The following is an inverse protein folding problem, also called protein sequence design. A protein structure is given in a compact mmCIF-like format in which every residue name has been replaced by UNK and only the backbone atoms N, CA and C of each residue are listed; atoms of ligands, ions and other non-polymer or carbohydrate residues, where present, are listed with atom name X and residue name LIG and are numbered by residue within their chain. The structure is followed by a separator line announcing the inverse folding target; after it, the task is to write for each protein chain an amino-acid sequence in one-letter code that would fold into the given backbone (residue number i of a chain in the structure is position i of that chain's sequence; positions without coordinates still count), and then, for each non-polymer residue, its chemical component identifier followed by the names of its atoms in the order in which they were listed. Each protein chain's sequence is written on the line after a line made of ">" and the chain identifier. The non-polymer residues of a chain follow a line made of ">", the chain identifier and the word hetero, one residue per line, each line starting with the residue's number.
data_IF_143594831384
#
_entry.id   IF_143594831384
#
_cell.length_a   1.000
_cell.length_b   1.000
_cell.length_c   1.000
_cell.angle_alpha   90.00
_cell.angle_beta   90.00
_cell.angle_gamma   90.00
#
_symmetry.space_group_name_H-M   'P 1'
#
loop_
_entity.id
_entity.type
_entity.pdbx_description
1 polymer ?
#
# COMPACT_ATOMS: atom_id res chain seq x y z
N UNK A 1 11.13 -1.09 -6.96
CA UNK A 1 10.58 -1.83 -6.58
C UNK A 1 10.94 -3.13 -7.20
N UNK A 2 11.97 -4.25 -6.92
CA UNK A 2 12.01 -5.75 -7.26
C UNK A 2 11.03 -5.86 -8.25
N UNK A 3 10.64 -6.11 -9.35
CA UNK A 3 10.12 -7.26 -9.83
C UNK A 3 10.53 -8.15 -11.23
N UNK A 4 10.12 -9.59 -11.56
CA UNK A 4 10.53 -10.00 -11.96
C UNK A 4 10.31 -10.06 -13.72
N UNK A 5 11.28 -10.70 -14.76
CA UNK A 5 10.76 -10.87 -16.13
C UNK A 5 9.46 -11.95 -16.45
N UNK A 6 9.38 -11.45 -17.46
CA UNK A 6 8.41 -12.17 -18.43
C UNK A 6 8.58 -14.17 -18.08
N UNK A 7 10.11 -14.17 -18.22
CA UNK A 7 10.47 -15.96 -18.50
C UNK A 7 10.43 -16.15 -16.99
N UNK A 8 10.43 -15.50 -15.73
CA UNK A 8 10.58 -15.82 -14.57
C UNK A 8 8.72 -16.15 -14.30
N UNK A 9 7.46 -15.88 -14.91
CA UNK A 9 5.92 -15.77 -15.06
C UNK A 9 5.73 -16.94 -16.13
N UNK A 10 6.49 -17.44 -16.75
CA UNK A 10 6.07 -18.21 -17.94
C UNK A 10 5.03 -19.12 -17.52
N UNK A 11 5.30 -20.20 -16.70
CA UNK A 11 4.11 -21.29 -16.28
C UNK A 11 3.12 -20.70 -15.64
N UNK A 12 2.90 -19.38 -15.09
CA UNK A 12 2.15 -18.53 -14.26
C UNK A 12 0.70 -18.67 -15.67
N UNK A 13 1.92 -17.66 -16.15
CA UNK A 13 1.38 -16.82 -17.46
C UNK A 13 0.28 -18.03 -18.59
N UNK A 14 1.26 -19.47 -18.75
CA UNK A 14 0.67 -20.64 -19.22
C UNK A 14 -1.03 -20.92 -18.53
N UNK A 15 -0.74 -21.14 -17.08
CA UNK A 15 -1.74 -21.65 -16.27
C UNK A 15 -2.86 -20.59 -16.19
N UNK A 16 -3.24 -18.79 -16.15
CA UNK A 16 -3.76 -17.99 -16.52
C UNK A 16 -4.35 -17.90 -17.87
N UNK A 17 -3.59 -18.63 -18.81
CA UNK A 17 -4.53 -19.08 -20.90
C UNK A 17 -4.88 -20.18 -20.37
N UNK A 18 -4.43 -21.12 -19.93
CA UNK A 18 -5.61 -22.41 -19.54
C UNK A 18 -6.18 -22.10 -18.99
N UNK A 19 -6.53 -21.33 -18.12
CA UNK A 19 -8.04 -20.71 -17.12
C UNK A 19 -9.06 -20.20 -17.57
N UNK A 20 -8.63 -19.54 -18.93
CA UNK A 20 -9.57 -18.35 -20.18
C UNK A 20 -9.97 -19.16 -20.97
N UNK A 21 -9.01 -20.60 -21.57
CA UNK A 21 -9.60 -21.36 -22.34
C UNK A 21 -10.84 -22.36 -21.76
N UNK A 22 -10.34 -22.54 -20.73
CA UNK A 22 -11.49 -23.38 -20.24
C UNK A 22 -12.75 -22.85 -19.00
N UNK A 23 -12.75 -21.43 -19.06
CA UNK A 23 -13.94 -20.47 -18.29
C UNK A 23 -14.97 -20.96 -19.11
N UNK A 24 -15.24 -21.06 -20.49
CA UNK A 24 -16.49 -21.23 -21.22
C UNK A 24 -17.35 -22.35 -20.77
N UNK A 25 -16.28 -23.39 -20.26
CA UNK A 25 -16.79 -25.05 -19.73
C UNK A 25 -16.66 -25.45 -18.63
N UNK A 26 -16.07 -24.09 -18.14
CA UNK A 26 -16.06 -24.49 -16.68
C UNK A 26 -17.52 -24.06 -15.89
N UNK A 27 -18.34 -24.47 -15.03
CA UNK A 27 -19.67 -24.24 -14.21
C UNK A 27 -18.80 -23.19 -13.15
N UNK A 28 -18.55 -21.97 -13.46
CA UNK A 28 -18.63 -20.90 -12.36
C UNK A 28 -19.38 -20.82 -11.19
N UNK A 29 -18.67 -21.30 -9.80
CA UNK A 29 -19.60 -21.70 -8.74
C UNK A 29 -20.41 -20.64 -8.22
N UNK A 30 -21.55 -20.41 -7.76
CA UNK A 30 -22.15 -19.35 -7.37
C UNK A 30 -21.61 -18.57 -6.31
N UNK A 31 -22.08 -17.31 -6.14
CA UNK A 31 -21.55 -16.71 -4.80
C UNK A 31 -21.77 -17.14 -3.40
N UNK A 32 -22.51 -18.09 -3.38
CA UNK A 32 -23.19 -18.43 -2.10
C UNK A 32 -22.16 -20.13 -2.34
N UNK A 33 -22.08 -20.85 -3.14
CA UNK A 33 -21.21 -21.62 -2.78
C UNK A 33 -19.82 -21.46 -2.65
N UNK A 34 -19.23 -20.28 -3.31
CA UNK A 34 -18.21 -19.57 -3.13
C UNK A 34 -17.81 -19.50 -1.25
N UNK A 35 -18.67 -18.49 -0.92
CA UNK A 35 -18.77 -18.13 0.52
C UNK A 35 -18.99 -19.26 1.66
N UNK A 36 -19.21 -20.39 1.25
CA UNK A 36 -19.16 -21.58 2.04
C UNK A 36 -18.21 -22.38 2.09
N UNK A 37 -17.75 -22.39 0.56
CA UNK A 37 -16.68 -23.43 1.00
C UNK A 37 -15.40 -22.81 1.09
N UNK A 38 -15.38 -21.15 1.37
CA UNK A 38 -14.08 -20.22 1.61
C UNK A 38 -13.03 -20.10 0.69
N UNK A 39 -13.26 -19.93 -0.64
CA UNK A 39 -12.54 -20.19 -1.86
C UNK A 39 -12.73 -18.25 -2.15
N UNK A 40 -11.32 -17.80 -2.48
CA UNK A 40 -11.00 -16.39 -2.67
C UNK A 40 -10.76 -17.16 -4.14
N UNK A 41 -11.61 -16.61 -5.29
CA UNK A 41 -11.55 -16.93 -6.84
C UNK A 41 -11.38 -15.15 -7.17
N UNK A 42 -10.98 -13.95 -6.72
CA UNK A 42 -11.64 -12.59 -7.80
C UNK A 42 -9.85 -12.66 -7.79
N UNK A 43 -9.04 -12.95 -7.11
CA UNK A 43 -7.46 -12.73 -8.21
C UNK A 43 -7.06 -13.50 -8.98
N UNK A 44 -8.04 -14.57 -9.68
CA UNK A 44 -7.74 -15.45 -10.60
C UNK A 44 -8.18 -14.63 -11.96
N UNK A 45 -9.66 -14.10 -11.47
CA UNK A 45 -10.46 -13.39 -12.54
C UNK A 45 -9.57 -11.72 -13.12
N UNK A 46 -8.91 -11.44 -11.69
CA UNK A 46 -8.38 -10.01 -12.17
C UNK A 46 -7.05 -10.46 -12.64
N UNK A 47 -6.17 -11.30 -12.32
CA UNK A 47 -5.03 -11.96 -13.12
C UNK A 47 -5.52 -12.49 -14.54
N UNK A 48 -6.34 -13.08 -14.71
CA UNK A 48 -6.85 -13.32 -15.95
C UNK A 48 -7.51 -12.24 -16.56
N UNK A 49 -8.07 -10.86 -16.29
CA UNK A 49 -8.81 -9.97 -16.96
C UNK A 49 -9.85 -10.05 -17.44
N UNK A 50 -10.45 -10.96 -16.86
CA UNK A 50 -12.00 -11.94 -17.37
C UNK A 50 -13.01 -10.88 -16.11
N UNK A 51 -13.83 -10.26 -16.83
CA UNK A 51 -15.11 -9.49 -16.15
C UNK A 51 -15.93 -10.85 -14.78
N UNK A 52 -15.75 -10.11 -14.12
CA UNK A 52 -16.98 -11.24 -12.95
C UNK A 52 -18.14 -11.20 -13.31
N UNK A 53 -18.82 -12.67 -13.29
CA UNK A 53 -19.74 -12.91 -13.19
C UNK A 53 -20.69 -12.28 -13.12
N UNK A 54 -21.72 -11.69 -13.69
CA UNK A 54 -22.72 -10.44 -13.25
C UNK A 54 -23.43 -10.92 -11.65
N UNK A 55 -23.76 -12.35 -11.36
CA UNK A 55 -23.93 -12.68 -10.00
C UNK A 55 -23.59 -12.28 -8.76
N UNK A 56 -21.89 -12.22 -9.25
CA UNK A 56 -20.83 -12.25 -8.10
C UNK A 56 -20.74 -10.66 -7.74
N UNK A 57 -21.27 -9.57 -9.20
CA UNK A 57 -21.13 -8.33 -8.62
C UNK A 57 -22.31 -7.82 -8.00
N UNK A 58 -23.35 -8.37 -7.91
CA UNK A 58 -24.49 -8.01 -7.09
C UNK A 58 -24.06 -8.26 -5.66
N UNK A 59 -22.95 -9.11 -5.54
CA UNK A 59 -22.83 -8.71 -3.97
C UNK A 59 -21.23 -8.22 -3.28
N UNK A 60 -21.34 -7.18 -4.28
CA UNK A 60 -19.46 -6.65 -3.81
C UNK A 60 -20.13 -5.30 -3.81
N UNK A 61 -19.50 -4.57 -2.99
CA UNK A 61 -19.53 -3.27 -2.74
C UNK A 61 -19.16 -1.96 -4.14
N UNK A 62 -20.08 -1.32 -4.43
CA UNK A 62 -18.98 -0.53 -5.50
C UNK A 62 -17.96 0.07 -5.23
N UNK A 63 -17.49 0.11 -4.64
CA UNK A 63 -15.94 0.37 -4.57
C UNK A 63 -14.96 -0.37 -4.83
N UNK A 64 -15.63 -1.63 -4.27
CA UNK A 64 -14.27 -2.64 -4.92
C UNK A 64 -14.49 -3.56 -6.25
N UNK A 65 -15.80 -3.16 -6.48
CA UNK A 65 -16.37 -3.31 -8.02
C UNK A 65 -15.67 -2.65 -9.46
N UNK A 66 -15.16 -1.00 -8.36
CA UNK A 66 -15.16 -0.56 -9.81
C UNK A 66 -13.10 -0.17 -9.13
N UNK A 67 -12.47 -0.76 -8.02
CA UNK A 67 -11.22 -1.49 -8.05
C UNK A 67 -10.88 -3.04 -9.10
N UNK A 68 -11.53 -3.50 -9.02
CA UNK A 68 -11.38 -4.65 -9.44
C UNK A 68 -11.87 -4.84 -10.76
N UNK A 69 -12.38 -3.68 -11.49
CA UNK A 69 -12.28 -3.14 -12.87
C UNK A 69 -11.31 -2.91 -12.98
N UNK A 70 -10.89 -1.84 -12.49
CA UNK A 70 -9.82 -0.95 -12.75
C UNK A 70 -8.28 -1.79 -12.89
N UNK A 71 -8.05 -2.75 -12.10
CA UNK A 71 -7.04 -4.05 -12.48
C UNK A 71 -7.25 -4.71 -13.86
N UNK A 72 -8.35 -4.78 -13.71
CA UNK A 72 -9.02 -6.34 -14.58
C UNK A 72 -8.57 -4.93 -16.33
N UNK A 73 -9.08 -4.01 -16.10
CA UNK A 73 -8.97 -2.71 -17.80
C UNK A 73 -7.06 -2.41 -17.67
N UNK A 74 -6.93 -2.40 -16.63
CA UNK A 74 -4.71 -1.88 -17.17
C UNK A 74 -4.53 -2.33 -17.96
N UNK A 75 -3.61 -1.30 -18.80
CA UNK A 75 -3.43 -1.30 -20.35
C UNK A 75 -1.94 -2.69 -20.02
N UNK A 76 -1.90 -3.50 -20.68
CA UNK A 76 -0.72 -4.16 -20.39
C UNK A 76 0.63 -3.72 -20.96
N UNK A 77 1.46 -3.29 -20.02
CA UNK A 77 2.42 -3.07 -20.49
C UNK A 77 3.17 -3.40 -21.52
N UNK A 78 3.62 -2.82 -22.50
CA UNK A 78 4.63 -3.63 -23.61
C UNK A 78 5.99 -4.36 -23.13
N UNK A 79 6.04 -4.55 -22.29
CA UNK A 79 7.35 -5.27 -21.50
C UNK A 79 6.60 -6.68 -20.46
N UNK A 80 6.15 -6.00 -19.79
CA UNK A 80 5.10 -7.44 -19.21
C UNK A 80 3.59 -7.66 -20.09
N UNK A 81 3.67 -9.21 -19.77
CA UNK A 81 2.22 -9.75 -19.97
C UNK A 81 1.20 -9.61 -18.73
N UNK A 82 2.04 -9.64 -16.94
CA UNK A 82 1.16 -9.53 -16.25
C UNK A 82 0.98 -8.66 -15.50
N UNK A 83 0.26 -8.11 -14.39
CA UNK A 83 -0.08 -7.12 -13.51
C UNK A 83 1.41 -6.92 -12.99
N UNK A 84 2.20 -6.03 -12.90
CA UNK A 84 3.25 -5.91 -12.24
C UNK A 84 3.07 -5.21 -10.80
N UNK A 85 3.97 -5.78 -9.67
CA UNK A 85 4.35 -5.36 -8.35
C UNK A 85 4.12 -3.83 -8.50
N UNK A 86 4.41 -2.77 -9.27
CA UNK A 86 4.88 -1.54 -9.58
C UNK A 86 3.20 -1.24 -10.11
N UNK A 87 2.69 -1.41 -10.61
CA UNK A 87 1.72 -1.23 -11.29
C UNK A 87 0.24 -1.26 -9.76
N UNK A 88 0.35 -2.55 -9.43
CA UNK A 88 -0.31 -2.78 -8.39
C UNK A 88 -0.24 -1.95 -6.90
N UNK A 89 0.94 -1.91 -6.99
CA UNK A 89 1.35 -0.69 -5.79
C UNK A 89 1.12 0.93 -5.99
N UNK A 90 0.60 1.08 -7.13
CA UNK A 90 0.64 2.45 -7.25
C UNK A 90 -1.37 2.82 -7.77
N UNK A 91 -1.61 1.16 -8.16
CA UNK A 91 -3.24 0.93 -8.05
C UNK A 91 -4.05 1.32 -6.85
N UNK A 92 -3.51 0.51 -6.08
CA UNK A 92 -3.72 1.07 -4.38
C UNK A 92 -3.38 2.25 -4.21
N UNK A 93 -2.45 2.86 -4.34
CA UNK A 93 -2.06 3.82 -3.85
C UNK A 93 -3.34 5.10 -4.50
N UNK A 94 -3.41 4.96 -5.67
CA UNK A 94 -4.67 5.88 -6.64
C UNK A 94 -5.87 5.29 -6.08
N UNK A 95 -6.31 4.33 -5.99
CA UNK A 95 -7.63 4.14 -5.05
C UNK A 95 -7.91 4.37 -3.89
N UNK A 96 -6.95 4.37 -3.37
CA UNK A 96 -7.14 5.21 -1.59
C UNK A 96 -7.08 6.50 -1.85
N UNK A 97 -6.79 6.56 -2.22
CA UNK A 97 -6.54 8.60 -2.39
C UNK A 97 -7.85 8.99 -2.95
N UNK A 98 -8.36 8.34 -4.31
CA UNK A 98 -10.06 8.00 -4.66
C UNK A 98 -10.93 7.98 -3.41
N UNK A 99 -10.85 7.03 -2.91
CA UNK A 99 -11.86 6.50 -1.59
C UNK A 99 -11.61 7.87 -0.52
N UNK A 100 -10.45 8.31 0.07
CA UNK A 100 -10.43 9.25 0.91
C UNK A 100 -10.80 10.75 0.34
N UNK A 101 -10.68 11.24 -1.03
CA UNK A 101 -11.95 12.05 -1.63
C UNK A 101 -13.33 12.09 -1.58
N UNK A 102 -13.91 10.52 -1.76
CA UNK A 102 -14.95 10.25 -1.79
C UNK A 102 -15.39 10.08 -0.46
N UNK A 103 -15.02 10.25 0.53
CA UNK A 103 -14.82 9.70 2.33
C UNK A 103 -16.10 8.82 2.40
N UNK A 104 -15.38 7.65 1.66
CA UNK A 104 -16.75 6.09 1.42
C UNK A 104 -16.59 6.03 2.25
N UNK A 105 -18.15 5.69 3.33
CA UNK A 105 -17.87 5.12 4.47
C UNK A 105 -17.69 3.26 4.75
N UNK A 106 -18.46 2.59 3.43
CA UNK A 106 -18.25 1.10 3.26
C UNK A 106 -16.64 1.05 2.98
N UNK A 107 -15.89 1.63 2.70
CA UNK A 107 -14.27 1.68 2.22
C UNK A 107 -13.58 1.40 3.46
N UNK A 108 -12.82 0.07 3.25
CA UNK A 108 -11.44 -0.05 4.51
C UNK A 108 -10.36 -1.14 3.54
N UNK A 109 -8.86 0.00 3.84
CA UNK A 109 -7.70 -0.56 2.92
C UNK A 109 -7.51 -2.05 3.13
N UNK A 110 -7.97 -2.47 4.59
CA UNK A 110 -7.74 -3.92 4.88
C UNK A 110 -8.19 -4.91 3.97
N UNK A 111 -9.41 -4.27 3.14
CA UNK A 111 -10.08 -5.04 2.33
C UNK A 111 -9.64 -5.70 1.06
N UNK A 112 -8.41 -4.73 0.70
CA UNK A 112 -7.88 -4.93 -0.24
C UNK A 112 -7.28 -6.52 -0.06
N UNK A 113 -7.35 -6.94 1.15
CA UNK A 113 -6.88 -8.07 0.99
C UNK A 113 -7.39 -9.63 0.44
N UNK A 114 -8.58 -9.77 0.70
CA UNK A 114 -9.69 -10.31 -0.21
C UNK A 114 -10.00 -10.13 -1.27
N UNK A 115 -9.51 -9.29 -2.15
CA UNK A 115 -9.80 -8.76 -3.79
C UNK A 115 -8.23 -9.55 -4.11
N UNK A 116 -6.98 -9.23 -3.62
CA UNK A 116 -5.66 -9.79 -3.85
C UNK A 116 -5.32 -11.14 -3.81
N UNK A 117 -5.58 -11.73 -2.52
CA UNK A 117 -5.24 -13.01 -2.22
C UNK A 117 -5.65 -14.40 -1.75
N UNK A 118 -5.75 -15.10 -2.59
CA UNK A 118 -6.40 -16.28 -2.27
C UNK A 118 -6.33 -16.96 -1.15
N UNK A 119 -5.36 -17.01 -0.22
CA UNK A 119 -5.31 -17.48 0.95
C UNK A 119 -4.67 -17.01 2.45
N UNK A 120 -5.04 -17.06 2.98
CA UNK A 120 -4.12 -16.26 4.55
C UNK A 120 -2.92 -16.32 4.67
N UNK A 121 -2.28 -16.78 3.68
CA UNK A 121 -0.36 -16.56 4.05
C UNK A 121 -0.23 -15.35 3.58
N UNK A 122 -1.04 -14.92 2.77
CA UNK A 122 -0.55 -13.42 2.01
C UNK A 122 0.29 -13.33 1.22
N UNK A 123 1.17 -14.02 0.63
CA UNK A 123 2.40 -13.86 0.17
C UNK A 123 2.32 -13.62 -1.16
N UNK A 124 1.46 -14.16 -2.12
CA UNK A 124 1.11 -13.71 -3.42
C UNK A 124 0.46 -12.98 -3.62
N UNK A 125 0.38 -11.60 -3.52
CA UNK A 125 -1.05 -10.66 -4.28
C UNK A 125 -0.76 -11.10 -5.37
N UNK A 126 -2.64 -11.46 -6.47
CA UNK A 126 -2.58 -11.37 -7.64
C UNK A 126 -1.32 -12.55 -8.36
N UNK A 127 -1.12 -13.71 -7.39
CA UNK A 127 0.05 -14.41 -7.54
C UNK A 127 1.08 -13.86 -8.08
N UNK A 128 1.60 -12.90 -7.83
CA UNK A 128 2.94 -12.22 -8.10
C UNK A 128 3.60 -12.49 -6.75
N UNK A 129 4.95 -12.55 -7.33
CA UNK A 129 6.13 -13.01 -6.16
C UNK A 129 6.51 -11.74 -5.58
N UNK A 130 6.33 -11.57 -3.93
CA UNK A 130 6.51 -10.60 -3.04
C UNK A 130 6.84 -10.95 -1.72
N UNK A 131 8.01 -11.58 -1.95
CA UNK A 131 8.67 -12.35 -0.82
C UNK A 131 9.27 -11.02 0.52
N UNK A 132 9.01 -9.76 -0.04
CA UNK A 132 9.12 -9.06 0.95
C UNK A 132 7.83 -8.14 1.84
N UNK A 133 6.65 -8.87 1.19
CA UNK A 133 5.60 -8.21 1.58
C UNK A 133 4.99 -6.82 1.30
N UNK A 134 5.59 -6.37 0.05
CA UNK A 134 5.79 -5.05 -0.07
C UNK A 134 4.26 -4.42 -0.18
N UNK A 135 3.70 -5.44 -0.96
CA UNK A 135 1.53 -5.07 -1.16
C UNK A 135 1.49 -5.26 0.22
N UNK A 136 1.28 -5.96 0.96
CA UNK A 136 0.54 -6.30 2.34
C UNK A 136 0.70 -5.48 3.42
N UNK A 137 2.22 -4.80 3.49
CA UNK A 137 2.53 -3.85 4.02
C UNK A 137 2.29 -2.84 3.88
N UNK A 138 2.26 -2.01 2.70
CA UNK A 138 1.65 -0.92 2.04
C UNK A 138 -0.16 -0.92 2.82
N UNK A 139 -0.79 -2.22 2.34
CA UNK A 139 -2.25 -2.10 2.81
C UNK A 139 -2.15 -1.33 4.02
N UNK A 140 -1.50 -2.06 5.07
CA UNK A 140 -1.32 -1.93 6.50
C UNK A 140 -0.99 -0.64 7.13
N UNK A 141 -0.28 0.44 5.92
CA UNK A 141 0.23 1.61 5.96
C UNK A 141 -0.58 2.43 5.61
N UNK A 142 -1.83 1.76 4.65
CA UNK A 142 -2.96 2.71 3.94
C UNK A 142 -4.37 2.75 5.20
N UNK A 143 -4.38 1.20 5.92
CA UNK A 143 -5.36 1.28 6.92
C UNK A 143 -4.82 2.32 8.16
N UNK A 144 -3.50 2.38 7.92
CA UNK A 144 -3.52 3.38 9.85
C UNK A 144 -3.86 5.03 9.26
N UNK A 145 -3.55 4.77 8.15
CA UNK A 145 -3.85 6.28 7.66
C UNK A 145 -5.09 6.44 7.60
N UNK A 146 -5.63 5.63 7.07
CA UNK A 146 -7.50 5.69 7.04
C UNK A 146 -7.80 5.39 8.21
N UNK A 147 -7.45 5.39 9.14
CA UNK A 147 -8.15 5.06 10.62
C UNK A 147 -7.93 6.65 11.79
N UNK A 148 -6.50 7.34 11.06
CA UNK A 148 -6.21 8.47 11.37
C UNK A 148 -6.99 9.56 10.75
N UNK A 149 -7.70 9.52 9.53
CA UNK A 149 -7.72 10.34 8.78
C UNK A 149 -8.69 11.43 9.05
N UNK A 150 -9.68 11.25 10.45
CA UNK A 150 -10.09 12.90 11.02
C UNK A 150 -9.37 13.18 11.77
N UNK A 151 -8.43 12.74 12.80
CA UNK A 151 -7.91 13.41 13.76
C UNK A 151 -6.33 14.16 12.38
N UNK A 152 -6.19 14.14 11.57
CA UNK A 152 -5.15 14.51 10.44
C UNK A 152 -5.51 15.57 9.64
N UNK A 153 -6.96 15.39 9.23
CA UNK A 153 -7.78 16.21 8.42
C UNK A 153 -7.12 15.56 7.10
N UNK A 154 -7.13 14.45 6.87
CA UNK A 154 -6.26 13.97 5.73
C UNK A 154 -7.38 14.21 4.34
N UNK A 155 -8.40 14.38 4.63
CA UNK A 155 -9.39 14.54 3.45
C UNK A 155 -9.47 15.68 3.49
N UNK A 156 -8.43 16.92 3.76
CA UNK A 156 -8.15 18.03 3.50
C UNK A 156 -7.19 18.27 2.25
N UNK A 157 -6.24 17.40 2.43
CA UNK A 157 -5.33 16.98 1.14
C UNK A 157 -5.74 17.05 -0.40
N UNK A 158 -5.53 17.96 -1.01
CA UNK A 158 -5.58 18.09 -2.46
C UNK A 158 -4.61 17.67 -3.63
N UNK A 159 -3.59 18.08 -3.45
CA UNK A 159 -2.47 17.63 -4.26
C UNK A 159 -1.98 16.59 -3.42
N UNK A 160 -1.22 15.58 -4.05
CA UNK A 160 -0.89 14.38 -3.84
C UNK A 160 0.65 14.35 -4.44
N UNK A 161 1.89 14.05 -3.73
CA UNK A 161 2.97 13.64 -4.76
C UNK A 161 3.90 12.45 -4.04
N UNK A 162 3.91 11.23 -5.14
CA UNK A 162 4.28 10.18 -4.32
C UNK A 162 6.20 10.12 -5.05
N UNK A 163 6.79 10.15 -4.42
CA UNK A 163 8.27 9.67 -4.25
C UNK A 163 8.66 8.87 -4.71
N UNK A 164 9.81 7.99 -5.99
CA UNK A 164 10.46 7.27 -5.48
C UNK A 164 11.27 6.33 -4.59
N UNK A 165 11.42 7.14 -3.48
CA UNK A 165 11.82 6.56 -2.24
C UNK A 165 10.70 6.06 -1.84
N UNK A 166 9.44 5.87 -2.19
CA UNK A 166 8.37 5.58 -0.98
C UNK A 166 7.82 6.68 -0.35
N UNK A 167 8.59 7.85 -0.21
CA UNK A 167 7.31 8.99 0.37
C UNK A 167 6.23 9.63 -0.46
N UNK A 168 5.22 10.06 0.33
CA UNK A 168 4.35 10.30 -0.18
C UNK A 168 3.93 11.57 0.79
N UNK A 169 3.76 12.93 -0.22
CA UNK A 169 3.01 14.09 0.44
C UNK A 169 2.23 14.78 0.12
N UNK A 170 1.79 15.58 0.90
CA UNK A 170 0.18 16.48 0.67
C UNK A 170 0.42 17.46 0.59
N UNK A 171 0.00 18.15 -0.33
CA UNK A 171 -0.77 19.73 0.09
C UNK A 171 -2.54 20.25 0.58
N UNK A 172 -2.56 20.97 1.43
CA UNK A 172 -4.19 21.47 1.72
C UNK A 172 -4.15 22.56 0.81
N UNK A 173 -5.59 22.70 -0.08
CA UNK A 173 -6.23 23.71 -0.26
C UNK A 173 -5.47 25.10 0.10
N UNK A 174 -6.23 25.08 1.37
CA UNK A 174 -5.46 26.61 1.91
C UNK A 174 -4.00 26.37 2.57
N UNK A 175 -2.90 25.56 2.32
CA UNK A 175 -1.77 26.00 2.64
C UNK A 175 -1.11 25.34 1.73
N UNK A 176 0.05 26.19 0.85
CA UNK A 176 0.91 25.80 -0.14
C UNK A 176 2.09 24.69 0.73
N UNK A 177 2.15 24.93 2.26
CA UNK A 177 3.42 24.01 2.05
C UNK A 177 2.94 22.21 2.09
N UNK A 178 4.13 21.63 1.60
CA UNK A 178 4.08 19.91 1.64
C UNK A 178 3.93 19.38 3.07
N UNK A 179 3.12 18.74 3.38
CA UNK A 179 3.49 17.87 4.91
C UNK A 179 3.58 16.47 4.35
N UNK A 180 4.27 16.01 4.76
CA UNK A 180 4.67 13.84 4.33
C UNK A 180 3.24 13.36 5.24
N UNK A 181 2.90 12.52 4.29
CA UNK A 181 2.03 11.88 4.60
C UNK A 181 2.32 10.51 5.18
N UNK A 182 3.56 9.64 4.79
CA UNK A 182 3.85 8.40 4.69
C UNK A 182 5.65 8.56 4.05
N UNK A 183 6.62 8.34 5.34
CA UNK A 183 7.79 8.01 4.90
C UNK A 183 8.64 6.92 5.83
N UNK A 184 10.30 6.61 5.44
CA UNK A 184 10.67 5.97 6.31
C UNK A 184 11.52 6.79 6.76
N UNK A 185 12.61 6.35 8.03
CA UNK A 185 13.01 7.11 8.99
C UNK A 185 14.97 6.85 7.95
N UNK A 186 15.52 8.24 7.51
CA UNK A 186 16.99 7.85 6.83
C UNK A 186 17.70 8.07 7.92
N UNK A 187 17.67 7.98 9.34
CA UNK A 187 18.32 8.39 10.40
C UNK A 187 19.05 7.10 10.56
N UNK A 188 20.63 7.63 11.26
CA UNK A 188 21.41 5.96 11.79
C UNK A 188 21.40 6.17 13.54
N UNK A 189 21.33 5.12 14.03
CA UNK A 189 21.56 4.75 15.31
C UNK A 189 23.47 4.16 15.22
N UNK A 190 23.55 5.50 16.37
CA UNK A 190 24.89 4.74 16.84
C UNK A 190 25.46 2.76 17.34
N UNK A 191 26.46 2.82 16.58
CA UNK A 191 26.79 1.12 17.02
C UNK A 191 25.58 0.10 16.32
N UNK A 192 24.63 0.72 15.71
CA UNK A 192 23.93 -0.12 14.80
C UNK A 192 23.18 0.14 13.37
N UNK A 193 23.94 1.13 12.51
CA UNK A 193 23.77 1.97 11.10
C UNK A 193 22.41 2.60 11.08
N UNK A 194 22.10 2.40 9.88
CA UNK A 194 20.56 2.80 9.46
C UNK A 194 19.78 2.21 10.45
N UNK A 195 18.75 3.25 10.65
CA UNK A 195 17.61 3.30 11.79
C UNK A 195 16.47 2.45 11.44
N UNK A 196 16.35 1.99 10.14
CA UNK A 196 15.19 1.29 9.17
C UNK A 196 13.63 1.03 9.84
N UNK A 197 13.54 2.04 10.89
CA UNK A 197 12.15 2.41 11.00
C UNK A 197 11.22 2.85 10.12
N UNK A 198 10.32 1.89 9.85
CA UNK A 198 9.60 2.45 8.43
C UNK A 198 8.01 1.14 8.81
N UNK A 199 7.34 1.76 8.03
CA UNK A 199 6.70 3.38 7.62
C UNK A 199 6.56 4.28 8.72
N UNK A 200 7.09 5.49 8.45
CA UNK A 200 6.33 6.39 9.19
C UNK A 200 5.05 6.82 8.75
N UNK A 201 4.21 7.46 9.59
CA UNK A 201 2.61 7.56 8.95
C UNK A 201 2.43 8.79 9.97
N UNK A 202 1.88 10.00 8.84
CA UNK A 202 1.04 10.86 9.33
C UNK A 202 -0.34 10.68 10.63
N UNK A 203 -0.55 11.10 11.39
CA UNK A 203 -1.31 10.63 12.66
C UNK A 203 -1.21 10.15 13.34
N UNK A 204 -0.07 9.10 13.43
CA UNK A 204 0.74 8.36 13.82
C UNK A 204 1.96 8.70 14.56
N UNK A 205 2.97 9.12 14.07
CA UNK A 205 3.90 9.88 14.28
C UNK A 205 3.84 11.34 14.47
N UNK A 206 4.81 12.57 15.15
CA UNK A 206 5.01 13.49 15.37
C UNK A 206 5.65 14.31 14.52
N UNK A 207 5.12 15.43 13.90
CA UNK A 207 5.64 16.20 12.79
C UNK A 207 6.45 17.29 12.69
N UNK A 208 7.39 17.64 12.30
CA UNK A 208 9.04 18.38 12.39
C UNK A 208 7.84 19.60 11.97
N UNK A 209 8.57 20.77 12.52
CA UNK A 209 8.39 22.33 11.57
C UNK A 209 8.84 21.98 10.54
N UNK A 210 9.66 21.07 9.97
CA UNK A 210 10.41 21.11 8.60
C UNK A 210 8.99 20.26 7.43
N UNK A 211 7.98 20.02 8.01
CA UNK A 211 7.36 19.24 7.59
C UNK A 211 7.14 17.98 7.12
N UNK A 212 8.44 17.19 7.44
CA UNK A 212 8.61 16.03 8.13
C UNK A 212 8.29 15.26 9.42
N UNK A 213 8.17 14.05 9.32
CA UNK A 213 8.06 12.89 10.36
C UNK A 213 8.85 12.58 10.95
N UNK A 214 8.87 12.55 12.65
CA UNK A 214 10.01 12.84 13.33
C UNK A 214 10.28 10.69 13.97
N UNK A 215 10.99 10.73 13.22
CA UNK A 215 11.44 8.88 13.86
C UNK A 215 11.18 8.69 15.09
N UNK A 216 10.16 7.80 16.11
CA UNK A 216 9.30 7.54 17.34
C UNK A 216 10.67 6.88 17.95
N UNK A 217 11.34 6.30 17.35
CA UNK A 217 12.58 5.50 18.29
C UNK A 217 13.66 6.97 19.18
N UNK A 218 13.75 6.67 20.85
CA UNK A 218 14.45 7.70 21.53
C UNK A 218 15.83 7.67 20.97
N UNK A 219 16.09 6.32 20.89
CA UNK A 219 18.03 6.79 19.93
C UNK A 219 17.44 7.24 18.68
N UNK A 220 16.80 7.45 17.77
CA UNK A 220 16.87 7.95 16.65
C UNK A 220 16.28 9.21 16.22
N UNK A 221 15.38 9.63 16.94
CA UNK A 221 14.33 11.13 16.44
C UNK A 221 15.03 11.83 15.67
N UNK A 222 14.98 10.97 14.31
CA UNK A 222 15.44 11.80 12.94
C UNK A 222 14.27 12.34 12.03
N UNK A 223 14.39 13.31 11.50
CA UNK A 223 13.06 13.74 10.68
C UNK A 223 14.29 14.20 9.23
N UNK A 224 15.09 15.26 8.96
CA UNK A 224 16.01 15.29 7.79
C UNK A 224 17.23 15.97 8.85
N UNK A 225 18.23 15.52 7.76
CA UNK A 225 19.34 16.44 7.72
C UNK A 225 19.38 17.81 7.69
N UNK A 226 20.41 18.76 8.36
CA UNK A 226 20.25 20.20 8.68
C UNK A 226 19.18 20.84 9.44
N UNK A 227 18.02 20.35 10.17
CA UNK A 227 16.98 20.61 10.84
C UNK A 227 17.46 20.99 12.20
N UNK A 228 17.13 22.14 12.41
CA UNK A 228 17.15 23.13 13.63
C UNK A 228 16.80 22.39 15.01
N UNK A 229 15.39 21.26 14.52
CA UNK A 229 15.02 20.94 15.54
C UNK A 229 15.35 20.01 15.69
N UNK A 230 15.58 19.04 14.95
CA UNK A 230 16.47 17.82 14.96
C UNK A 230 17.79 17.67 15.44
N UNK A 231 18.32 18.95 15.53
CA UNK A 231 19.81 18.78 16.24
C UNK A 231 19.83 19.38 17.27
N UNK A 232 18.94 20.19 18.48
CA UNK A 232 18.31 20.00 19.55
C UNK A 232 17.82 18.75 20.27
N UNK A 233 16.85 18.06 19.36
CA UNK A 233 16.93 16.61 20.18
C UNK A 233 18.40 15.78 20.09
N UNK A 234 19.28 16.05 19.19
CA UNK A 234 20.25 14.81 19.43
C UNK A 234 21.80 15.46 20.13
N UNK A 235 21.64 16.59 20.40
CA UNK A 235 22.56 17.62 21.51
C UNK A 235 21.37 16.83 23.09
N UNK A 236 20.09 17.26 22.80
CA UNK A 236 19.54 16.54 24.26
C UNK A 236 20.09 15.22 24.59
N UNK A 237 19.39 14.16 23.55
CA UNK A 237 20.05 13.14 23.93
C UNK A 237 21.30 12.95 24.32
N UNK A 238 22.03 13.21 23.31
CA UNK A 238 23.67 13.25 23.90
C UNK A 238 23.86 13.60 24.92
N UNK A 239 23.28 14.51 25.40
CA UNK A 239 23.28 14.91 27.05
C UNK A 239 23.03 13.82 27.70
N UNK A 240 21.79 13.53 27.91
CA UNK A 240 21.28 12.72 28.36
C UNK A 240 22.08 11.15 28.71
N UNK A 241 22.41 10.57 27.34
CA UNK A 241 23.45 9.13 27.38
C UNK A 241 24.60 9.46 28.71
N UNK A 242 25.36 10.84 28.27
CA UNK A 242 26.53 11.50 29.08
C UNK A 242 26.21 11.68 30.72
N UNK A 243 25.01 11.57 30.55
CA UNK A 243 24.45 11.51 32.33
C UNK A 243 23.99 10.21 32.90
N UNK A 244 24.03 9.31 32.04
CA UNK A 244 23.43 7.73 32.40
C UNK A 244 24.99 6.66 32.66
N UNK A 245 26.26 7.40 31.77
CA UNK A 245 27.70 7.21 31.70
C UNK A 245 28.73 7.48 33.35
N UNK A 246 27.76 8.38 34.25
CA UNK A 246 28.64 8.85 35.21
C UNK A 246 27.39 8.39 36.32
#
# INVERSE_FOLDING_TARGET
>A
MFDYGDIFYEKQIERVNNFKTKLPDVKIPSWEDISIVGIKPLPLFIIARENLPTEWESHLPKWKLEFINSLINMPPSPKKKIISLSHLYISLLKHFLQMLEENNPEYTPQEYSDILYENSQRNHPLKIYDPLQTIQSFCNTLQTLWENREKTELTEFRIFKFRHEGILQGKKAANYSWKTIIAYCGGNIKGKGKCGCSPLIFGREKSCSCGLLICPKEDCQYCKEDCPSYEERSADRKAKIRKELI
#
